data_IF_765893285956
#
_entry.id   IF_765893285956
#
_cell.length_a   1.000
_cell.length_b   1.000
_cell.length_c   1.000
_cell.angle_alpha   90.00
_cell.angle_beta   90.00
_cell.angle_gamma   90.00
#
_symmetry.space_group_name_H-M   'P 1'
#
loop_
_entity.id
_entity.type
_entity.pdbx_description
1 polymer ?
#
# COMPACT_ATOMS: atom_id res chain seq x y z
N UNK A 1 51.72 48.45 -4.64
CA UNK A 1 50.79 47.24 -3.58
C UNK A 1 49.49 47.21 -4.18
N UNK A 2 49.19 47.15 -5.54
CA UNK A 2 48.50 45.28 -5.11
C UNK A 2 47.69 45.16 -4.45
N UNK A 3 45.98 44.66 -5.12
CA UNK A 3 45.07 43.90 -4.50
C UNK A 3 43.60 44.74 -4.85
N UNK A 4 42.99 44.77 -5.78
CA UNK A 4 42.49 43.90 -6.40
C UNK A 4 41.12 43.86 -5.76
N UNK A 5 40.00 44.48 -6.24
CA UNK A 5 38.73 43.93 -6.53
C UNK A 5 37.91 42.55 -6.23
N UNK A 6 36.33 42.69 -5.61
CA UNK A 6 35.60 42.36 -6.82
C UNK A 6 33.94 42.50 -5.63
N UNK A 7 33.19 43.23 -7.00
CA UNK A 7 31.93 43.64 -6.69
C UNK A 7 31.65 42.54 -7.16
N UNK A 8 30.16 41.57 -6.38
CA UNK A 8 29.97 40.42 -7.33
C UNK A 8 28.64 41.23 -7.56
N UNK A 9 28.22 41.85 -8.69
CA UNK A 9 26.95 42.09 -9.65
C UNK A 9 27.32 40.30 -10.43
N UNK A 10 26.53 39.47 -10.63
CA UNK A 10 26.58 38.47 -11.32
C UNK A 10 25.20 38.07 -11.51
N UNK A 11 23.95 38.19 -11.79
CA UNK A 11 23.40 37.36 -12.95
C UNK A 11 22.59 36.25 -12.94
N UNK A 12 21.37 35.46 -12.92
CA UNK A 12 20.46 35.85 -13.77
C UNK A 12 21.07 34.98 -14.75
N UNK A 13 20.82 33.53 -14.70
CA UNK A 13 21.20 32.78 -15.76
C UNK A 13 21.36 31.26 -14.81
N UNK A 14 20.05 30.97 -14.88
CA UNK A 14 19.18 29.46 -14.68
C UNK A 14 18.11 29.42 -14.71
N UNK A 15 16.74 30.37 -15.53
CA UNK A 15 15.83 29.54 -16.00
C UNK A 15 16.08 28.80 -17.25
N UNK A 16 16.75 28.48 -17.67
CA UNK A 16 17.04 26.92 -18.54
C UNK A 16 17.37 25.67 -18.21
N UNK A 17 17.41 25.66 -17.11
CA UNK A 17 17.43 23.92 -16.75
C UNK A 17 16.10 23.37 -16.20
N UNK A 18 15.02 23.43 -16.17
CA UNK A 18 14.06 23.33 -16.08
C UNK A 18 13.03 22.10 -17.13
N UNK A 19 13.71 21.75 -17.91
CA UNK A 19 13.64 20.33 -18.80
C UNK A 19 14.60 19.12 -18.34
N UNK A 20 15.79 19.54 -16.98
CA UNK A 20 16.24 18.44 -16.69
C UNK A 20 16.07 17.75 -15.64
N UNK A 21 14.53 17.96 -14.63
CA UNK A 21 14.07 17.42 -13.69
C UNK A 21 12.76 16.46 -13.98
N UNK A 22 12.29 16.63 -15.77
CA UNK A 22 11.31 15.66 -15.96
C UNK A 22 11.89 14.25 -15.87
N UNK A 23 11.15 13.24 -14.52
CA UNK A 23 11.86 11.69 -15.31
C UNK A 23 11.02 10.90 -15.78
N UNK A 24 11.13 10.41 -17.08
CA UNK A 24 10.41 9.81 -17.73
C UNK A 24 9.71 8.55 -18.04
N UNK A 25 10.36 7.86 -16.91
CA UNK A 25 9.74 6.58 -16.38
C UNK A 25 10.39 6.45 -14.85
N UNK A 26 9.29 6.78 -13.84
CA UNK A 26 9.67 6.66 -12.65
C UNK A 26 8.52 5.90 -11.86
N UNK A 27 8.36 4.27 -11.46
CA UNK A 27 7.04 3.94 -10.45
C UNK A 27 7.46 4.47 -9.11
N UNK A 28 5.91 4.49 -8.56
CA UNK A 28 6.08 4.90 -7.46
C UNK A 28 7.15 4.38 -6.09
N UNK A 29 7.85 3.11 -6.88
CA UNK A 29 8.76 2.30 -5.39
C UNK A 29 10.01 3.22 -6.06
N UNK A 30 10.82 3.43 -7.02
CA UNK A 30 11.47 4.22 -7.50
C UNK A 30 11.74 5.73 -6.70
N UNK A 31 10.42 6.53 -7.18
CA UNK A 31 10.32 7.50 -6.13
C UNK A 31 10.50 7.55 -4.74
N UNK A 32 10.12 6.82 -3.80
CA UNK A 32 9.96 6.58 -2.98
C UNK A 32 11.78 6.49 -2.50
N UNK A 33 12.28 5.87 -3.22
CA UNK A 33 13.91 4.64 -2.76
C UNK A 33 14.61 6.40 -2.90
N UNK A 34 14.20 7.36 -3.91
CA UNK A 34 15.14 8.41 -4.65
C UNK A 34 14.70 9.81 -3.51
N UNK A 35 13.53 9.51 -3.10
CA UNK A 35 12.70 11.05 -1.53
C UNK A 35 13.35 10.28 -0.35
N UNK A 36 13.99 9.02 -0.30
CA UNK A 36 14.68 8.64 1.01
C UNK A 36 16.17 9.97 1.54
N UNK A 37 17.07 9.89 1.29
CA UNK A 37 17.94 10.79 1.37
C UNK A 37 17.15 12.59 1.77
N UNK A 38 16.33 12.85 1.17
CA UNK A 38 15.78 14.02 1.04
C UNK A 38 14.40 14.18 1.76
N UNK A 39 14.21 12.70 3.01
CA UNK A 39 12.90 12.83 3.71
C UNK A 39 12.85 14.18 4.50
N UNK A 40 13.83 14.39 4.99
CA UNK A 40 14.27 14.99 6.09
C UNK A 40 14.08 16.96 5.42
N UNK A 41 14.15 16.70 3.89
CA UNK A 41 14.00 18.13 3.83
C UNK A 41 12.38 18.58 3.43
N UNK A 42 11.54 19.23 3.83
CA UNK A 42 9.79 19.70 3.91
C UNK A 42 10.36 20.51 2.06
N UNK A 43 9.59 19.91 1.42
CA UNK A 43 9.05 20.55 0.31
C UNK A 43 10.53 20.47 -0.88
N UNK A 44 11.08 19.60 -0.58
CA UNK A 44 11.47 18.85 -1.80
C UNK A 44 10.95 18.05 -2.65
N UNK A 45 11.49 18.07 -4.14
CA UNK A 45 10.06 18.10 -5.39
C UNK A 45 11.00 17.23 -6.57
N UNK A 46 10.18 16.68 -7.49
CA UNK A 46 10.25 16.22 -8.55
C UNK A 46 9.15 16.46 -9.34
N UNK A 47 9.71 16.03 -10.81
CA UNK A 47 8.52 16.49 -11.67
C UNK A 47 8.28 15.23 -12.65
N UNK A 48 7.58 14.36 -12.67
CA UNK A 48 7.18 12.84 -13.24
C UNK A 48 6.64 12.70 -14.56
N UNK A 49 6.75 11.67 -15.24
CA UNK A 49 5.59 11.50 -16.34
C UNK A 49 4.47 10.49 -15.20
N UNK A 50 3.36 10.57 -15.84
CA UNK A 50 2.32 9.76 -15.21
C UNK A 50 2.62 8.22 -15.71
N UNK A 51 2.39 7.05 -14.95
CA UNK A 51 2.72 5.87 -15.07
C UNK A 51 1.21 5.85 -15.78
N UNK A 52 -0.06 6.39 -15.45
CA UNK A 52 -1.25 5.73 -15.66
C UNK A 52 -2.05 6.21 -17.04
N UNK A 53 -1.72 7.36 -17.50
CA UNK A 53 -1.73 8.38 -18.28
C UNK A 53 -1.07 8.62 -18.85
N UNK A 54 -1.24 8.46 -20.76
CA UNK A 54 -0.33 9.13 -21.56
C UNK A 54 -0.29 10.61 -21.59
N UNK A 55 0.53 11.41 -21.30
CA UNK A 55 0.61 12.81 -21.40
C UNK A 55 0.20 13.87 -19.97
N UNK A 56 0.04 12.59 -19.05
CA UNK A 56 -0.20 13.70 -17.85
C UNK A 56 1.04 13.16 -16.76
N UNK A 57 1.49 14.70 -16.38
CA UNK A 57 2.56 15.18 -15.21
C UNK A 57 2.47 14.46 -14.00
N UNK A 58 2.61 14.29 -12.80
CA UNK A 58 3.21 14.14 -11.42
C UNK A 58 3.91 14.71 -10.67
N UNK A 59 3.49 15.94 -10.54
CA UNK A 59 4.41 16.40 -9.26
C UNK A 59 4.64 15.63 -7.94
N UNK A 60 5.44 15.46 -7.21
CA UNK A 60 5.50 14.29 -6.24
C UNK A 60 6.67 15.37 -5.15
N UNK A 61 6.36 15.65 -4.00
CA UNK A 61 6.76 16.32 -2.60
C UNK A 61 6.60 15.98 -1.36
N UNK A 62 7.71 16.15 -0.43
CA UNK A 62 8.20 15.59 0.98
C UNK A 62 7.18 16.77 1.58
N UNK A 63 5.91 16.10 2.20
CA UNK A 63 5.58 16.82 3.03
C UNK A 63 6.24 16.39 4.74
N UNK A 64 6.37 15.26 4.69
CA UNK A 64 6.74 15.28 5.88
C UNK A 64 8.00 13.76 6.02
N UNK A 65 8.46 13.43 7.33
CA UNK A 65 9.79 12.36 7.01
C UNK A 65 8.94 11.01 6.43
N UNK A 66 7.89 10.94 6.61
CA UNK A 66 7.29 9.63 6.46
C UNK A 66 6.17 9.86 5.28
N UNK A 67 6.15 11.30 4.97
CA UNK A 67 4.69 11.17 3.91
C UNK A 67 5.62 12.20 2.30
N UNK A 68 5.29 11.46 1.27
CA UNK A 68 5.53 12.04 0.11
C UNK A 68 3.78 12.33 -0.43
N UNK A 69 4.03 13.82 -0.84
CA UNK A 69 2.55 14.04 -1.59
C UNK A 69 2.66 13.76 -2.76
N UNK A 70 1.80 13.41 -3.31
CA UNK A 70 1.44 13.47 -4.97
C UNK A 70 0.38 14.05 -5.36
N UNK A 71 0.55 15.26 -6.45
CA UNK A 71 -0.27 15.86 -7.08
C UNK A 71 -0.58 15.68 -8.91
N UNK A 72 -1.58 15.30 -9.52
CA UNK A 72 -1.65 15.79 -10.76
C UNK A 72 -1.41 16.85 -11.71
N UNK A 73 -0.66 16.95 -12.84
CA UNK A 73 -0.84 18.07 -13.82
C UNK A 73 -1.39 17.08 -14.79
N UNK A 74 -2.44 17.62 -15.38
CA UNK A 74 -2.83 17.29 -16.11
C UNK A 74 -3.17 18.32 -18.03
N UNK A 75 -2.82 18.03 -18.91
CA UNK A 75 -3.04 19.00 -19.92
C UNK A 75 -3.98 19.25 -20.81
N UNK A 76 -4.59 20.49 -20.58
CA UNK A 76 -6.13 20.26 -20.73
C UNK A 76 -6.34 20.69 -22.75
N UNK A 77 -7.65 20.83 -23.03
CA UNK A 77 -7.70 20.53 -24.65
C UNK A 77 -7.55 21.93 -25.13
N UNK A 78 -7.05 23.40 -24.11
CA UNK A 78 -6.70 24.44 -24.44
C UNK A 78 -5.49 24.97 -24.58
N UNK A 79 -4.73 23.86 -24.77
CA UNK A 79 -3.43 24.17 -24.13
C UNK A 79 -2.93 24.39 -22.93
N UNK A 80 -3.16 24.53 -21.89
CA UNK A 80 -2.81 24.95 -20.77
C UNK A 80 -2.76 23.37 -20.10
N UNK A 81 -2.43 24.09 -18.81
CA UNK A 81 -1.66 22.57 -17.31
C UNK A 81 -2.68 22.98 -16.71
N UNK A 82 -3.91 22.03 -16.29
CA UNK A 82 -4.54 21.79 -14.88
C UNK A 82 -4.22 21.54 -13.71
N UNK A 83 -4.11 22.13 -12.80
CA UNK A 83 -3.80 21.42 -11.28
C UNK A 83 -4.75 21.49 -10.79
N UNK A 84 -4.91 20.24 -9.73
CA UNK A 84 -6.35 20.23 -8.69
C UNK A 84 -7.68 20.89 -9.28
N UNK A 85 -7.87 21.04 -10.10
CA UNK A 85 -9.31 21.17 -10.64
C UNK A 85 -9.57 22.62 -10.62
N UNK A 86 -9.00 23.88 -9.69
CA UNK A 86 -9.20 25.00 -9.66
C UNK A 86 -8.12 26.02 -10.40
N UNK A 87 -6.83 25.48 -10.56
CA UNK A 87 -5.84 25.99 -10.81
C UNK A 87 -5.27 25.67 -12.58
N UNK A 88 -5.34 26.80 -13.47
CA UNK A 88 -5.34 26.89 -14.88
C UNK A 88 -3.43 27.40 -15.28
N UNK A 89 -2.86 26.87 -16.05
CA UNK A 89 -1.73 27.51 -15.86
C UNK A 89 -1.00 27.67 -17.75
N UNK A 90 -0.56 28.56 -18.61
CA UNK A 90 0.05 28.44 -19.35
C UNK A 90 1.54 27.86 -19.95
N UNK A 91 2.05 27.29 -18.57
CA UNK A 91 3.11 26.51 -18.70
C UNK A 91 3.40 25.79 -17.44
N UNK A 92 4.57 24.72 -17.75
CA UNK A 92 4.75 24.05 -16.58
C UNK A 92 5.62 24.99 -15.24
N UNK A 93 6.31 25.96 -16.04
CA UNK A 93 7.31 26.80 -15.57
C UNK A 93 6.29 28.06 -14.48
N UNK A 94 5.43 28.14 -14.67
CA UNK A 94 4.23 28.81 -14.21
C UNK A 94 3.94 28.24 -12.75
N UNK A 95 3.54 26.88 -12.76
CA UNK A 95 3.47 26.03 -11.80
C UNK A 95 4.08 26.23 -10.95
N UNK A 96 5.66 26.21 -11.08
CA UNK A 96 6.40 25.77 -10.77
C UNK A 96 6.72 26.84 -9.81
N UNK A 97 7.05 28.41 -10.37
CA UNK A 97 6.34 29.51 -9.95
C UNK A 97 5.50 29.61 -9.25
N UNK A 98 4.49 29.42 -8.85
CA UNK A 98 3.59 29.22 -8.36
C UNK A 98 3.35 28.99 -6.80
N UNK A 99 3.77 27.58 -6.76
CA UNK A 99 3.69 26.80 -6.35
C UNK A 99 5.22 26.80 -5.31
N UNK A 100 6.25 27.62 -5.77
CA UNK A 100 7.05 28.15 -4.94
C UNK A 100 6.78 29.15 -3.94
N UNK A 101 5.54 30.17 -4.06
CA UNK A 101 5.16 31.04 -3.25
C UNK A 101 3.96 30.89 -2.21
N UNK A 102 3.22 29.90 -3.12
CA UNK A 102 1.85 29.17 -2.44
C UNK A 102 1.81 27.77 -2.52
N UNK A 103 1.36 27.46 -1.18
CA UNK A 103 0.48 26.33 -0.84
C UNK A 103 0.23 25.23 -1.79
N UNK A 104 0.70 23.71 -2.20
CA UNK A 104 0.19 22.98 -3.19
C UNK A 104 -1.30 22.50 -3.14
N UNK A 105 -1.93 22.04 -3.80
CA UNK A 105 -3.59 21.81 -3.85
C UNK A 105 -3.66 20.90 -2.37
N UNK A 106 -4.53 21.23 -1.97
CA UNK A 106 -4.73 20.15 -0.58
C UNK A 106 -4.27 20.45 -0.01
N UNK A 107 -3.27 21.06 0.72
CA UNK A 107 -2.53 22.28 1.54
C UNK A 107 -2.69 23.35 1.98
N UNK A 108 -3.33 23.80 1.88
CA UNK A 108 -3.69 25.24 2.21
C UNK A 108 -3.57 25.53 3.51
N UNK A 109 -3.60 24.81 4.29
CA UNK A 109 -3.48 25.22 6.26
C UNK A 109 -1.74 25.02 6.25
N UNK A 110 -1.65 23.93 5.32
CA UNK A 110 -0.13 23.44 6.08
C UNK A 110 1.14 24.41 5.48
N UNK A 111 1.12 24.95 4.49
CA UNK A 111 2.17 25.71 4.10
C UNK A 111 3.12 25.25 3.18
N UNK A 112 2.88 24.14 2.63
CA UNK A 112 3.89 22.88 2.04
C UNK A 112 4.10 23.68 0.75
N UNK A 113 5.17 24.35 0.36
CA UNK A 113 5.69 24.53 -1.12
C UNK A 113 7.07 23.70 -1.30
N UNK A 114 7.17 23.85 -3.22
CA UNK A 114 7.59 23.59 -4.14
C UNK A 114 9.50 24.16 -3.63
N UNK A 115 10.33 24.09 -2.59
CA UNK A 115 11.49 25.12 -2.00
C UNK A 115 12.52 23.91 -2.71
N UNK A 116 12.61 23.03 -2.76
CA UNK A 116 13.86 22.07 -2.89
C UNK A 116 13.89 21.23 -3.98
N UNK A 117 14.19 21.23 -5.51
CA UNK A 117 14.64 20.67 -6.32
C UNK A 117 15.37 19.91 -6.21
N UNK A 118 14.99 18.50 -6.20
CA UNK A 118 15.90 17.09 -6.57
C UNK A 118 16.37 16.55 -8.08
N UNK A 119 17.82 17.20 -8.13
CA UNK A 119 18.58 17.37 -9.82
C UNK A 119 18.75 15.46 -9.99
N UNK A 120 18.68 15.60 -11.23
CA UNK A 120 19.06 14.46 -11.78
C UNK A 120 20.23 13.74 -11.22
N UNK A 121 21.16 14.43 -11.42
CA UNK A 121 22.82 14.31 -11.01
C UNK A 121 23.22 13.31 -9.57
N UNK A 122 21.63 13.36 -9.05
CA UNK A 122 21.84 12.41 -7.74
C UNK A 122 21.41 11.17 -7.65
N UNK A 123 21.10 11.19 -8.81
CA UNK A 123 20.19 9.26 -8.71
C UNK A 123 21.44 8.38 -9.47
N UNK A 124 22.87 9.05 -9.36
CA UNK A 124 23.76 8.52 -10.13
C UNK A 124 24.69 7.49 -8.70
N UNK A 125 24.31 6.86 -8.38
CA UNK A 125 25.27 5.17 -7.87
C UNK A 125 24.09 4.29 -7.06
N UNK A 126 23.29 4.86 -6.20
CA UNK A 126 22.18 3.72 -5.84
C UNK A 126 21.19 3.25 -6.33
N UNK A 127 20.45 4.26 -7.66
CA UNK A 127 19.22 3.63 -7.99
C UNK A 127 19.73 2.66 -8.76
N UNK A 128 20.58 1.78 -8.97
CA UNK A 128 20.78 0.99 -10.11
C UNK A 128 21.97 -0.17 -9.55
N UNK A 129 21.14 -0.78 -8.65
CA UNK A 129 21.28 -2.05 -8.12
C UNK A 129 20.20 -2.26 -9.18
N UNK A 130 20.38 -2.92 -10.77
CA UNK A 130 19.93 -3.75 -11.30
C UNK A 130 21.02 -4.60 -11.06
N UNK A 131 19.76 -6.10 -10.24
CA UNK A 131 20.88 -6.92 -10.41
C UNK A 131 21.41 -7.20 -11.72
N UNK A 132 22.91 -7.50 -11.33
CA UNK A 132 23.73 -8.05 -12.50
C UNK A 132 23.76 -9.01 -13.55
N UNK A 133 23.32 -8.79 -14.83
CA UNK A 133 23.12 -10.21 -15.60
C UNK A 133 23.22 -10.96 -15.06
N UNK A 134 22.26 -12.13 -14.93
CA UNK A 134 22.61 -13.63 -14.21
C UNK A 134 23.56 -13.90 -15.16
N UNK A 135 25.07 -13.90 -14.23
CA UNK A 135 25.83 -14.52 -15.17
C UNK A 135 25.51 -15.73 -16.29
N UNK A 136 25.80 -15.43 -17.54
CA UNK A 136 26.09 -16.13 -18.44
C UNK A 136 26.03 -17.45 -18.19
N UNK A 137 25.49 -18.84 -18.09
CA UNK A 137 25.54 -19.80 -17.59
C UNK A 137 27.04 -20.78 -18.01
N UNK A 138 28.10 -21.04 -17.33
CA UNK A 138 28.98 -21.51 -17.87
C UNK A 138 28.96 -22.83 -18.67
N UNK A 139 29.09 -23.08 -20.11
CA UNK A 139 29.40 -23.65 -20.76
C UNK A 139 29.38 -24.72 -20.15
N UNK A 140 28.20 -25.38 -20.51
CA UNK A 140 27.91 -26.60 -19.52
C UNK A 140 28.97 -27.66 -20.04
N UNK A 141 29.71 -27.96 -19.03
CA UNK A 141 30.87 -28.90 -19.11
C UNK A 141 29.94 -30.40 -19.41
N UNK A 142 30.35 -30.83 -20.55
CA UNK A 142 29.39 -32.13 -21.52
C UNK A 142 30.25 -33.22 -21.17
N UNK A 143 30.52 -33.50 -20.04
CA UNK A 143 30.77 -34.40 -19.29
C UNK A 143 30.15 -35.35 -19.05
N UNK A 144 29.72 -36.16 -19.47
CA UNK A 144 28.51 -37.56 -19.24
C UNK A 144 27.43 -37.56 -18.81
N UNK A 145 26.76 -37.81 -19.74
CA UNK A 145 25.15 -38.52 -18.93
C UNK A 145 24.71 -38.59 -17.64
N UNK A 146 24.09 -36.91 -17.36
CA UNK A 146 23.01 -36.90 -16.54
C UNK A 146 22.69 -35.18 -16.13
N UNK A 147 21.55 -35.09 -17.00
CA UNK A 147 20.83 -34.18 -17.20
C UNK A 147 20.18 -33.69 -16.21
N UNK A 148 20.57 -33.21 -14.75
CA UNK A 148 19.94 -33.20 -13.43
C UNK A 148 18.93 -32.23 -13.25
N UNK A 149 18.06 -31.56 -14.80
CA UNK A 149 17.21 -30.93 -15.08
C UNK A 149 16.47 -31.19 -15.12
N UNK A 150 16.19 -32.88 -15.72
CA UNK A 150 15.04 -33.36 -16.58
C UNK A 150 15.22 -35.07 -15.76
N UNK A 151 15.12 -34.74 -14.53
CA UNK A 151 14.73 -36.31 -14.09
C UNK A 151 12.95 -36.66 -14.41
N UNK A 152 12.47 -37.46 -15.11
CA UNK A 152 11.36 -38.05 -15.24
C UNK A 152 10.88 -38.03 -14.09
N UNK A 153 11.13 -38.47 -12.83
CA UNK A 153 10.73 -38.50 -11.66
C UNK A 153 9.82 -36.93 -11.15
N UNK A 154 10.04 -36.02 -11.75
CA UNK A 154 9.41 -35.03 -11.44
C UNK A 154 7.91 -34.65 -11.67
N UNK A 155 7.42 -35.81 -12.42
CA UNK A 155 6.16 -35.26 -12.04
C UNK A 155 5.65 -35.29 -10.93
N UNK A 156 6.13 -35.85 -10.02
CA UNK A 156 5.30 -35.89 -8.38
C UNK A 156 5.07 -34.66 -7.79
N UNK A 157 6.22 -33.42 -8.12
CA UNK A 157 6.23 -31.89 -7.66
C UNK A 157 5.51 -31.36 -8.22
N UNK A 158 4.39 -31.57 -9.38
CA UNK A 158 3.20 -30.46 -9.88
C UNK A 158 2.08 -31.08 -9.20
N UNK A 159 2.16 -32.01 -8.98
CA UNK A 159 1.29 -32.46 -8.59
C UNK A 159 0.94 -31.97 -7.02
N UNK A 160 2.04 -32.34 -6.51
CA UNK A 160 2.12 -31.60 -4.65
C UNK A 160 2.11 -29.91 -4.82
N UNK A 161 2.30 -29.75 -5.95
CA UNK A 161 2.26 -28.06 -5.64
C UNK A 161 0.66 -27.97 -6.11
N UNK A 162 0.01 -28.35 -7.09
CA UNK A 162 -1.15 -28.06 -7.40
C UNK A 162 -2.27 -28.60 -6.16
N UNK A 163 -1.92 -29.21 -5.52
CA UNK A 163 -2.37 -30.36 -4.21
C UNK A 163 -2.58 -28.74 -2.97
N UNK A 164 -1.12 -28.25 -2.81
CA UNK A 164 -1.12 -27.46 -2.32
C UNK A 164 -1.77 -26.19 -2.11
N UNK A 165 -2.00 -25.66 -3.88
CA UNK A 165 -2.53 -24.11 -4.27
C UNK A 165 -3.81 -24.81 -3.75
N UNK A 166 -4.31 -25.67 -4.33
CA UNK A 166 -5.91 -26.37 -4.04
C UNK A 166 -6.42 -26.35 -2.22
N UNK A 167 -5.59 -26.52 -1.69
CA UNK A 167 -5.90 -26.67 -0.13
C UNK A 167 -5.93 -25.81 0.04
N UNK A 168 -4.87 -24.54 -0.51
CA UNK A 168 -4.64 -23.10 -0.08
C UNK A 168 -6.15 -22.38 -0.49
N UNK A 169 -6.60 -22.33 -1.56
CA UNK A 169 -7.79 -21.98 -2.10
C UNK A 169 -8.85 -22.71 -1.29
N UNK A 170 -8.95 -23.48 -1.22
CA UNK A 170 -10.43 -24.10 -0.27
C UNK A 170 -9.92 -23.52 0.70
N UNK A 171 -8.97 -23.49 1.72
CA UNK A 171 -8.97 -22.84 3.01
C UNK A 171 -9.44 -20.98 3.33
N UNK A 172 -8.93 -20.72 1.94
CA UNK A 172 -9.52 -18.91 2.00
C UNK A 172 -10.99 -19.55 1.56
N UNK A 173 -11.38 -20.03 0.77
CA UNK A 173 -13.04 -20.15 0.32
C UNK A 173 -13.72 -20.51 1.46
N UNK A 174 -13.33 -21.22 2.56
CA UNK A 174 -13.84 -21.85 4.10
C UNK A 174 -13.60 -20.85 4.75
N UNK A 175 -12.83 -19.84 4.80
CA UNK A 175 -12.96 -18.52 5.55
C UNK A 175 -14.08 -17.56 4.82
N UNK A 176 -13.99 -17.34 3.62
CA UNK A 176 -15.00 -16.23 3.20
C UNK A 176 -16.60 -16.98 3.42
N UNK A 177 -17.01 -18.06 3.52
CA UNK A 177 -18.11 -18.61 3.93
C UNK A 177 -18.65 -17.71 4.90
N UNK A 178 -19.81 -17.49 5.11
CA UNK A 178 -20.78 -16.92 5.79
C UNK A 178 -21.85 -17.67 6.18
N UNK A 179 -22.10 -18.19 7.66
CA UNK A 179 -23.08 -18.46 8.70
C UNK A 179 -24.54 -17.69 7.60
N UNK A 180 -25.60 -18.21 8.26
CA UNK A 180 -27.13 -17.83 7.75
C UNK A 180 -27.60 -16.50 8.66
N UNK A 181 -26.56 -16.60 9.73
CA UNK A 181 -27.01 -15.75 10.66
C UNK A 181 -25.61 -14.07 10.09
N UNK A 182 -25.02 -14.01 9.44
CA UNK A 182 -24.42 -12.95 8.83
C UNK A 182 -23.01 -13.58 9.07
N UNK A 183 -22.82 -14.06 10.22
CA UNK A 183 -21.25 -14.34 10.91
C UNK A 183 -20.07 -14.97 9.83
N UNK A 184 -18.75 -14.47 9.81
CA UNK A 184 -18.06 -15.35 9.26
C UNK A 184 -18.20 -16.74 9.96
N UNK A 185 -17.54 -17.81 8.88
CA UNK A 185 -17.33 -19.04 9.59
C UNK A 185 -16.74 -19.01 10.61
N UNK A 186 -15.00 -18.48 10.44
CA UNK A 186 -13.94 -18.51 11.19
C UNK A 186 -14.15 -17.89 12.56
N UNK A 187 -15.12 -16.86 12.58
CA UNK A 187 -15.47 -16.22 13.68
C UNK A 187 -16.66 -16.78 14.77
N UNK A 188 -17.12 -17.49 13.56
CA UNK A 188 -18.52 -18.54 14.38
C UNK A 188 -17.71 -19.56 15.19
N UNK A 189 -16.85 -20.46 14.39
CA UNK A 189 -16.45 -21.20 15.37
C UNK A 189 -15.09 -21.01 16.19
N UNK A 190 -15.63 -21.88 17.75
CA UNK A 190 -14.54 -21.88 18.70
C UNK A 190 -14.34 -23.09 19.15
N UNK A 191 -13.93 -23.33 20.44
CA UNK A 191 -13.05 -24.91 20.92
C UNK A 191 -14.14 -25.74 21.28
N UNK A 192 -13.60 -27.17 20.47
CA UNK A 192 -14.34 -28.20 21.08
C UNK A 192 -15.98 -28.14 20.51
N UNK A 193 -16.02 -27.83 19.22
CA UNK A 193 -17.12 -28.00 18.29
C UNK A 193 -18.48 -26.84 19.05
N UNK A 194 -18.38 -25.90 20.09
CA UNK A 194 -18.82 -24.71 20.21
C UNK A 194 -18.63 -23.93 18.80
N UNK A 195 -20.29 -23.27 18.85
CA UNK A 195 -20.56 -22.40 17.45
C UNK A 195 -20.93 -21.08 18.50
N UNK A 196 -20.76 -20.08 17.49
CA UNK A 196 -21.07 -18.62 17.91
C UNK A 196 -22.27 -18.32 16.67
N UNK A 197 -24.14 -17.63 17.02
CA UNK A 197 -24.36 -16.86 16.11
C UNK A 197 -24.93 -16.14 16.65
N UNK A 198 -25.69 -15.50 15.59
CA UNK A 198 -26.18 -14.26 15.79
C UNK A 198 -28.19 -14.75 15.78
N UNK A 199 -28.66 -14.62 16.56
CA UNK A 199 -30.25 -14.71 16.30
C UNK A 199 -30.93 -13.82 15.54
N UNK A 200 -31.17 -14.54 14.37
CA UNK A 200 -32.30 -13.65 13.22
C UNK A 200 -34.16 -13.90 13.25
N UNK A 201 -34.42 -14.74 14.28
CA UNK A 201 -36.21 -14.96 14.56
C UNK A 201 -36.87 -14.71 15.43
N UNK A 202 -36.12 -14.35 16.57
CA UNK A 202 -37.04 -13.41 17.62
C UNK A 202 -36.94 -12.17 17.48
N UNK A 203 -37.71 -11.01 17.61
CA UNK A 203 -38.30 -9.86 17.86
C UNK A 203 -37.95 -9.46 19.22
N UNK A 204 -37.52 -9.99 19.92
CA UNK A 204 -36.94 -9.49 21.18
C UNK A 204 -35.04 -9.88 21.35
N UNK A 205 -34.64 -10.86 20.60
CA UNK A 205 -33.45 -11.39 20.85
C UNK A 205 -32.65 -11.00 19.62
N UNK A 206 -33.47 -10.41 18.35
CA UNK A 206 -33.00 -10.17 16.88
C UNK A 206 -31.40 -9.19 17.44
N UNK A 207 -30.36 -10.09 16.98
CA UNK A 207 -29.17 -9.47 16.67
C UNK A 207 -28.36 -10.13 18.14
N UNK A 208 -28.77 -10.45 18.83
CA UNK A 208 -28.08 -10.86 20.05
C UNK A 208 -27.33 -12.76 20.09
N UNK A 209 -26.44 -12.19 20.37
CA UNK A 209 -25.13 -13.76 20.27
C UNK A 209 -25.82 -14.96 21.16
N UNK A 210 -25.91 -15.82 20.58
CA UNK A 210 -25.74 -17.41 21.47
C UNK A 210 -24.93 -18.13 20.73
N UNK A 211 -24.37 -19.05 21.44
CA UNK A 211 -23.88 -20.03 21.08
C UNK A 211 -24.02 -21.36 21.34
N UNK A 212 -24.10 -22.27 20.23
CA UNK A 212 -24.15 -23.80 19.95
C UNK A 212 -23.42 -24.98 19.91
N UNK A 213 -23.60 -25.58 21.17
CA UNK A 213 -22.79 -27.11 21.14
C UNK A 213 -22.43 -28.09 19.64
N UNK A 214 -21.84 -27.98 18.57
CA UNK A 214 -22.60 -28.75 17.09
C UNK A 214 -22.75 -30.72 17.66
N UNK A 215 -21.91 -30.76 19.23
CA UNK A 215 -21.79 -31.98 19.38
C UNK A 215 -22.87 -32.99 19.75
N UNK A 216 -23.79 -31.90 21.01
CA UNK A 216 -24.87 -31.89 21.83
C UNK A 216 -25.89 -31.47 21.37
N UNK A 217 -25.87 -30.53 20.39
CA UNK A 217 -26.89 -29.73 19.95
C UNK A 217 -27.32 -28.43 20.90
N UNK A 218 -26.64 -28.65 21.59
CA UNK A 218 -27.48 -27.41 22.76
C UNK A 218 -26.87 -26.15 22.61
N UNK A 219 -28.21 -25.12 22.96
CA UNK A 219 -27.83 -23.63 22.22
C UNK A 219 -27.88 -23.23 24.26
N UNK A 220 -27.04 -22.05 24.42
CA UNK A 220 -26.83 -21.27 25.28
C UNK A 220 -26.93 -19.88 25.33
N UNK A 221 -26.64 -18.94 25.72
CA UNK A 221 -26.69 -17.43 25.72
C UNK A 221 -25.16 -16.87 26.45
N UNK A 222 -24.94 -17.83 27.33
CA UNK A 222 -23.21 -18.26 27.84
C UNK A 222 -22.91 -18.89 27.40
N UNK A 223 -21.14 -18.77 27.42
CA UNK A 223 -20.49 -19.74 26.78
C UNK A 223 -20.26 -20.50 28.26
N UNK A 224 -19.81 -21.88 28.37
CA UNK A 224 -19.69 -22.66 29.52
C UNK A 224 -18.45 -22.29 30.03
N UNK A 225 -18.03 -22.22 31.49
CA UNK A 225 -16.36 -21.63 31.40
C UNK A 225 -15.35 -22.20 31.51
N UNK A 226 -15.46 -23.89 31.40
CA UNK A 226 -14.49 -24.26 31.10
C UNK A 226 -14.11 -24.43 29.56
N UNK A 227 -15.27 -24.12 28.48
CA UNK A 227 -15.01 -23.43 27.26
C UNK A 227 -14.32 -21.99 26.83
N UNK A 228 -14.89 -21.27 28.17
CA UNK A 228 -14.48 -20.15 28.04
C UNK A 228 -12.58 -19.90 28.15
N UNK A 229 -12.39 -20.64 29.76
CA UNK A 229 -11.04 -20.65 29.92
C UNK A 229 -10.21 -21.57 28.68
N UNK A 230 -11.08 -22.58 28.17
CA UNK A 230 -9.66 -23.09 26.82
C UNK A 230 -9.80 -22.18 25.70
N UNK A 231 -10.72 -21.26 25.49
CA UNK A 231 -10.99 -20.81 24.12
C UNK A 231 -9.76 -19.50 24.83
N UNK A 232 -9.71 -18.84 26.19
CA UNK A 232 -9.00 -17.59 26.50
C UNK A 232 -7.08 -18.36 26.44
N UNK A 233 -6.79 -19.71 26.50
CA UNK A 233 -5.64 -20.17 27.02
C UNK A 233 -5.01 -20.82 25.17
N UNK A 234 -6.44 -21.29 24.37
CA UNK A 234 -5.95 -21.47 22.98
C UNK A 234 -5.64 -20.46 22.24
N UNK A 235 -6.74 -19.37 22.05
CA UNK A 235 -6.61 -18.10 20.61
C UNK A 235 -6.90 -17.24 21.72
N UNK A 236 -6.35 -16.25 22.15
CA UNK A 236 -6.43 -14.98 22.62
C UNK A 236 -7.22 -13.80 21.68
N UNK A 237 -6.94 -14.15 20.34
CA UNK A 237 -7.43 -13.47 18.79
C UNK A 237 -9.27 -13.68 18.65
N UNK A 238 -9.23 -15.19 18.52
CA UNK A 238 -10.51 -15.51 19.03
C UNK A 238 -11.67 -15.12 20.17
N UNK A 239 -10.64 -14.98 21.29
CA UNK A 239 -11.09 -14.71 22.45
C UNK A 239 -11.99 -12.89 22.61
N UNK A 240 -11.19 -12.28 21.93
CA UNK A 240 -11.38 -10.86 21.84
C UNK A 240 -12.26 -10.69 20.96
N UNK A 241 -12.32 -10.94 19.66
CA UNK A 241 -13.52 -10.68 18.68
C UNK A 241 -14.71 -11.31 18.75
N UNK A 242 -14.88 -12.64 19.76
CA UNK A 242 -16.00 -12.92 20.53
C UNK A 242 -16.66 -11.75 21.31
N UNK A 243 -15.58 -11.12 22.21
CA UNK A 243 -15.87 -10.25 23.33
C UNK A 243 -16.44 -8.92 22.31
N UNK A 244 -15.61 -8.63 21.84
CA UNK A 244 -16.18 -7.31 20.25
C UNK A 244 -17.77 -7.66 19.87
N UNK A 245 -17.42 -8.77 19.41
CA UNK A 245 -19.15 -9.02 19.00
C UNK A 245 -20.30 -9.34 20.27
N UNK A 246 -20.50 -9.80 21.02
CA UNK A 246 -20.84 -9.79 22.13
C UNK A 246 -21.49 -8.31 22.39
N UNK A 247 -20.09 -7.39 22.43
CA UNK A 247 -20.36 -5.78 22.82
C UNK A 247 -21.38 -4.98 21.94
N UNK A 248 -21.16 -5.58 20.23
CA UNK A 248 -21.58 -4.93 19.55
C UNK A 248 -23.26 -5.17 19.31
N UNK A 249 -23.43 -6.43 19.73
CA UNK A 249 -24.88 -6.73 19.89
C UNK A 249 -25.74 -6.37 20.82
N UNK A 250 -25.19 -6.29 21.87
CA UNK A 250 -25.61 -5.28 23.00
C UNK A 250 -26.03 -4.00 22.72
N UNK A 251 -24.82 -3.24 22.10
CA UNK A 251 -25.27 -1.48 21.55
C UNK A 251 -26.27 -1.91 20.95
N UNK A 252 -26.31 -2.71 19.58
CA UNK A 252 -27.75 -2.55 18.85
C UNK A 252 -29.15 -2.91 19.32
N UNK A 253 -29.21 -3.54 20.96
CA UNK A 253 -30.31 -4.07 21.23
C UNK A 253 -30.82 -2.98 22.18
N UNK A 254 -30.04 -1.77 22.61
CA UNK A 254 -30.01 -0.56 23.53
C UNK A 254 -30.33 0.42 22.83
N UNK A 255 -30.33 0.45 21.25
CA UNK A 255 -30.57 1.71 20.28
C UNK A 255 -32.20 1.08 19.65
N UNK A 256 -32.34 -0.12 19.83
CA UNK A 256 -34.47 0.08 19.36
C UNK A 256 -35.00 0.34 21.08
#
# INVERSE_FOLDING_TARGET
MVGQLALFKNSISTVSQNVQLSFSSMNNCKVERLFRPFMDKRGAYILRNSNSENNALTISVVDNKTHIYHFRVTHLPDGKYGVGGSHHFDSIQKIMDHFHKKSVPGHENSHLLLSHPIERKHISKEVVEERPPMPTPRDPIYNSNKHYYSDPQERDHLDTVLARCKEADDYFEQRSKKCSCGLYMWESDLVRGWMMHRDTEGPDAQGQIFFLDTNTNNSAWDLPPNIEKELMDTSLIKWENMKKLKKAANKNANQK
#
